data_IF_749484872272
#
_entry.id   IF_749484872272
#
_cell.length_a   1.000
_cell.length_b   1.000
_cell.length_c   1.000
_cell.angle_alpha   90.00
_cell.angle_beta   90.00
_cell.angle_gamma   90.00
#
_symmetry.space_group_name_H-M   'P 1'
#
loop_
_entity.id
_entity.type
_entity.pdbx_description
1 polymer ?
#
# COMPACT_ATOMS: atom_id res chain seq x y z
N UNK A 1 -10.74 5.04 -26.53
CA UNK A 1 -10.04 5.69 -25.44
C UNK A 1 -9.98 5.08 -24.15
N UNK A 2 -8.67 4.78 -23.91
CA UNK A 2 -8.62 3.69 -22.29
C UNK A 2 -8.90 4.14 -21.53
N UNK A 3 -10.12 3.87 -20.56
CA UNK A 3 -10.20 3.94 -19.29
C UNK A 3 -9.07 4.00 -18.49
N UNK A 4 -7.81 4.83 -17.91
CA UNK A 4 -6.40 4.76 -17.11
C UNK A 4 -7.80 4.43 -15.94
N UNK A 5 -7.20 3.66 -14.97
CA UNK A 5 -7.32 2.99 -13.63
C UNK A 5 -6.98 3.75 -12.72
N UNK A 6 -6.82 3.30 -11.59
CA UNK A 6 -5.85 4.19 -10.36
C UNK A 6 -4.64 3.60 -10.56
N UNK A 7 -3.64 4.23 -10.59
CA UNK A 7 -1.99 3.45 -10.61
C UNK A 7 -1.55 3.62 -8.92
N UNK A 8 -2.31 4.22 -8.32
CA UNK A 8 -1.38 3.99 -6.63
C UNK A 8 -2.38 5.59 -6.25
N UNK A 9 -2.53 4.32 -4.57
CA UNK A 9 -3.22 4.83 -3.66
C UNK A 9 -2.24 5.49 -2.35
N UNK A 10 -2.32 6.50 -1.63
CA UNK A 10 -1.60 7.26 -0.61
C UNK A 10 -2.44 6.76 0.59
N UNK A 11 -2.19 6.20 1.68
CA UNK A 11 -3.46 6.49 2.94
C UNK A 11 -2.67 6.76 3.99
N UNK A 12 -2.94 7.83 4.92
CA UNK A 12 -2.43 8.63 6.03
C UNK A 12 -2.53 7.27 7.15
N UNK A 13 -1.95 6.66 7.58
CA UNK A 13 -2.45 5.91 9.02
C UNK A 13 -1.69 6.62 10.48
N UNK A 14 -3.09 6.20 11.04
CA UNK A 14 -2.55 6.51 12.54
C UNK A 14 -1.72 5.65 13.57
N UNK A 15 -1.47 4.34 13.04
CA UNK A 15 -0.44 3.60 14.06
C UNK A 15 -0.14 2.49 12.48
N UNK A 16 1.44 2.60 12.28
CA UNK A 16 1.66 2.50 11.05
C UNK A 16 1.78 0.45 11.81
N UNK A 17 1.90 0.34 12.59
CA UNK A 17 2.48 -1.43 12.82
C UNK A 17 1.36 -1.48 12.55
N UNK A 18 0.15 -1.20 13.04
CA UNK A 18 -1.23 -2.32 13.05
C UNK A 18 -1.42 -2.10 11.31
N UNK A 19 -1.38 -1.39 10.57
CA UNK A 19 -2.00 -0.86 9.27
C UNK A 19 -1.23 -2.11 8.60
N UNK A 20 0.28 -2.00 9.02
CA UNK A 20 1.31 -2.96 7.89
C UNK A 20 0.99 -4.34 8.42
N UNK A 21 0.52 -4.60 9.61
CA UNK A 21 0.19 -6.20 9.99
C UNK A 21 -1.34 -6.41 9.54
N UNK A 22 -2.51 -5.60 9.32
CA UNK A 22 -3.63 -5.95 8.38
C UNK A 22 -3.28 -5.98 6.76
N UNK A 23 -2.33 -5.26 6.17
CA UNK A 23 -1.99 -5.29 4.81
C UNK A 23 -1.19 -6.81 4.86
N UNK A 24 -0.46 -7.39 5.68
CA UNK A 24 0.55 -8.95 5.09
C UNK A 24 -1.11 -9.52 5.41
N UNK A 25 -1.41 -9.26 6.34
CA UNK A 25 -2.32 -10.59 7.10
C UNK A 25 -3.71 -10.97 5.71
N UNK A 26 -3.91 -9.40 5.05
CA UNK A 26 -5.12 -9.60 4.12
C UNK A 26 -4.01 -9.82 2.95
N UNK A 27 -2.70 -10.39 2.99
CA UNK A 27 -1.87 -11.01 1.07
C UNK A 27 -1.46 -10.00 0.73
N UNK A 28 -1.27 -8.84 1.10
CA UNK A 28 -0.60 -8.04 0.34
C UNK A 28 0.83 -8.23 0.24
N UNK A 29 1.73 -7.63 -1.08
CA UNK A 29 3.18 -8.02 -1.13
C UNK A 29 3.71 -6.80 -1.05
N UNK A 30 4.67 -6.43 0.00
CA UNK A 30 5.18 -5.83 0.38
C UNK A 30 6.41 -5.38 -0.85
N UNK A 31 6.56 -4.30 -1.24
CA UNK A 31 7.15 -3.95 -2.33
C UNK A 31 8.87 -3.29 -1.55
N UNK A 32 8.48 -2.52 -0.59
CA UNK A 32 9.17 -1.61 -0.34
C UNK A 32 9.02 -0.82 1.14
N UNK A 33 9.81 -0.84 1.93
CA UNK A 33 9.57 0.25 3.54
C UNK A 33 10.66 0.76 3.63
N UNK A 34 10.21 1.99 4.12
CA UNK A 34 11.55 2.85 4.20
C UNK A 34 10.89 3.80 5.88
N UNK A 35 11.57 4.61 6.34
CA UNK A 35 11.42 5.52 7.26
C UNK A 35 10.17 5.84 7.35
N UNK A 36 9.62 6.41 6.37
CA UNK A 36 8.51 7.13 6.21
C UNK A 36 7.22 6.28 5.84
N UNK A 37 7.01 4.52 5.54
CA UNK A 37 5.85 4.23 5.02
C UNK A 37 6.53 3.00 4.82
N UNK A 38 5.26 2.23 3.82
CA UNK A 38 5.36 0.89 3.50
C UNK A 38 4.40 0.69 1.98
N UNK A 39 4.57 0.26 0.96
CA UNK A 39 4.49 0.27 -0.49
C UNK A 39 4.19 -1.51 -0.72
N UNK A 40 2.99 -1.50 -1.10
CA UNK A 40 2.85 -2.44 -1.54
C UNK A 40 2.08 -2.84 -2.90
N UNK A 41 1.98 -3.75 -2.98
CA UNK A 41 1.67 -3.97 -4.87
C UNK A 41 0.53 -4.95 -4.66
N UNK A 42 -0.80 -4.09 -5.63
CA UNK A 42 -2.39 -5.42 -5.19
C UNK A 42 -1.98 -6.41 -6.18
N UNK A 43 -3.27 -6.86 -6.63
CA UNK A 43 -3.06 -7.96 -7.83
C UNK A 43 -3.14 -7.97 -8.83
N UNK A 44 -3.85 -6.13 -9.29
CA UNK A 44 -4.35 -5.22 -10.58
C UNK A 44 -3.10 -4.73 -10.81
N UNK A 45 -1.89 -4.64 -10.29
CA UNK A 45 -0.66 -4.09 -10.78
C UNK A 45 -0.70 -2.61 -9.76
N UNK A 46 -1.87 -2.26 -9.05
CA UNK A 46 -1.88 -1.10 -8.69
C UNK A 46 -0.87 -1.04 -7.31
N UNK A 47 -0.62 0.17 -6.80
CA UNK A 47 0.23 0.56 -5.47
C UNK A 47 -0.29 1.35 -4.99
N UNK A 48 -0.26 0.30 -3.38
CA UNK A 48 -0.96 1.04 -2.00
C UNK A 48 0.53 1.15 -0.98
N UNK A 49 0.56 2.53 -0.89
CA UNK A 49 1.25 3.30 -0.26
C UNK A 49 0.72 3.98 1.25
N UNK A 50 1.45 3.64 2.38
CA UNK A 50 0.95 3.90 3.66
C UNK A 50 2.09 4.63 4.47
N UNK A 51 1.24 6.15 4.89
CA UNK A 51 1.86 6.98 5.52
C UNK A 51 1.84 7.12 7.04
N UNK A 52 2.63 7.15 7.77
CA UNK A 52 2.59 7.86 9.22
C UNK A 52 2.37 9.72 9.42
#
# INVERSE_FOLDING_TARGET
>A
MSILGIEEAVFGVTDRQKAVRFLDDFGLKRTRSGKFGANYNCVDGTVVKIRD
#
